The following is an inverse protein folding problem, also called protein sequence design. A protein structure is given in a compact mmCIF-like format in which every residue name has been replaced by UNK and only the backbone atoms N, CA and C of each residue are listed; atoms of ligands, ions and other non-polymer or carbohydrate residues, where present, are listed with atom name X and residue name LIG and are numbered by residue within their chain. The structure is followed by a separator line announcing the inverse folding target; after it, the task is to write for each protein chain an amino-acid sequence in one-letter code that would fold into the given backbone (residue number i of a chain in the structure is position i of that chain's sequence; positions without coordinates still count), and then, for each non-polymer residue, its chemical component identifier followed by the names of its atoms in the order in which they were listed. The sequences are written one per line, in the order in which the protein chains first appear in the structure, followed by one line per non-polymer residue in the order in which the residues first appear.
data_IF_620960949446
#
_entry.id   IF_620960949446
#
_cell.length_a   1.000
_cell.length_b   1.000
_cell.length_c   1.000
_cell.angle_alpha   90.00
_cell.angle_beta   90.00
_cell.angle_gamma   90.00
#
_symmetry.space_group_name_H-M   'P 1'
#
loop_
_entity.id
_entity.type
_entity.pdbx_description
1 polymer ?
#
# COMPACT_ATOMS: atom_id res chain seq x y z
N UNK A 1 10.48 -15.20 -14.15
CA UNK A 1 11.25 -15.75 -13.51
C UNK A 1 9.26 -16.00 -12.01
N UNK A 2 9.47 -17.52 -12.17
CA UNK A 2 8.59 -18.25 -11.52
C UNK A 2 8.82 -17.77 -9.27
N UNK A 3 8.15 -16.79 -9.55
CA UNK A 3 7.80 -16.52 -7.90
C UNK A 3 7.07 -17.16 -7.11
N UNK A 4 7.04 -17.48 -6.22
CA UNK A 4 6.22 -18.52 -5.68
C UNK A 4 5.23 -17.67 -5.30
N UNK A 5 4.05 -19.26 -5.67
CA UNK A 5 2.78 -18.24 -5.78
C UNK A 5 2.12 -18.46 -4.43
N UNK A 6 3.01 -19.21 -3.41
CA UNK A 6 2.59 -19.26 -1.74
C UNK A 6 2.67 -17.47 -1.56
N UNK A 7 4.23 -17.07 -1.73
CA UNK A 7 4.50 -15.92 -1.13
C UNK A 7 3.96 -14.78 -1.43
N UNK A 8 3.34 -14.86 -2.82
CA UNK A 8 2.80 -13.92 -3.50
C UNK A 8 1.55 -13.82 -2.89
N UNK A 9 0.68 -14.82 -2.87
CA UNK A 9 -0.70 -14.97 -2.27
C UNK A 9 -0.59 -14.73 -0.72
N UNK A 10 0.06 -15.31 -0.38
CA UNK A 10 0.71 -14.74 1.36
C UNK A 10 0.65 -13.63 2.07
N UNK A 11 2.17 -12.47 0.73
CA UNK A 11 1.99 -11.49 1.18
C UNK A 11 1.06 -10.10 0.73
N UNK A 12 0.15 -10.70 -0.29
CA UNK A 12 -1.38 -10.12 -0.98
C UNK A 12 -2.59 -10.37 0.23
N UNK A 13 -2.31 -11.62 1.08
CA UNK A 13 -3.30 -11.51 1.59
C UNK A 13 -3.05 -11.01 3.11
N UNK A 14 -1.76 -10.81 3.41
CA UNK A 14 -1.54 -9.84 4.71
C UNK A 14 -1.27 -8.58 4.67
N UNK A 15 -1.28 -8.10 3.34
CA UNK A 15 -1.17 -6.72 3.10
C UNK A 15 -2.99 -6.31 3.06
N UNK A 16 -3.57 -7.17 2.28
CA UNK A 16 -5.31 -6.67 2.54
C UNK A 16 -5.88 -7.03 3.97
N UNK A 17 -5.75 -8.33 4.59
CA UNK A 17 -5.78 -8.27 5.96
C UNK A 17 -5.35 -7.10 6.61
N UNK A 18 -4.51 -5.94 6.39
CA UNK A 18 -4.05 -5.03 7.09
C UNK A 18 -4.88 -3.71 7.05
N UNK A 19 -5.03 -4.07 5.55
CA UNK A 19 -5.93 -2.78 5.07
C UNK A 19 -7.15 -3.22 5.48
N UNK A 20 -7.77 -4.21 5.27
CA UNK A 20 -9.03 -4.53 6.24
C UNK A 20 -8.93 -4.09 7.81
N UNK A 21 -7.92 -4.36 8.53
CA UNK A 21 -8.21 -4.25 9.51
C UNK A 21 -8.29 -2.57 9.87
N UNK A 22 -7.20 -1.82 9.70
CA UNK A 22 -6.55 -1.10 9.74
C UNK A 22 -6.97 0.22 9.01
N UNK A 23 -7.45 0.10 7.69
CA UNK A 23 -7.78 0.75 6.75
C UNK A 23 -6.65 1.26 5.82
N UNK A 24 -6.67 2.75 5.03
CA UNK A 24 -5.22 2.93 4.79
C UNK A 24 -4.04 2.34 4.49
N UNK A 25 -3.75 2.30 5.96
CA UNK A 25 -2.12 2.14 6.38
C UNK A 25 -1.40 0.88 5.84
N UNK A 26 -2.20 -0.16 5.85
CA UNK A 26 -2.24 -1.65 5.23
C UNK A 26 -1.49 -1.13 3.55
N UNK A 27 -1.43 -1.01 2.91
CA UNK A 27 -0.98 -0.46 1.47
C UNK A 27 0.29 0.26 1.59
N UNK A 28 0.68 0.06 2.97
CA UNK A 28 2.46 0.76 2.63
C UNK A 28 3.60 -0.45 2.65
N UNK A 29 2.94 -1.49 3.21
CA UNK A 29 3.77 -3.29 3.01
C UNK A 29 3.49 -3.92 1.89
N UNK A 30 3.07 -3.12 0.86
CA UNK A 30 2.64 -3.86 -0.53
C UNK A 30 3.74 -3.87 -1.11
N UNK A 31 4.54 -2.63 -1.04
CA UNK A 31 6.14 -3.02 -2.20
C UNK A 31 7.20 -3.24 -1.20
N UNK A 32 7.18 -3.42 0.16
CA UNK A 32 8.42 -4.27 0.92
C UNK A 32 7.92 -5.61 0.69
N UNK A 33 6.92 -5.92 0.70
CA UNK A 33 6.50 -7.35 0.84
C UNK A 33 6.89 -8.01 -0.60
N UNK A 34 6.43 -7.43 -1.60
CA UNK A 34 6.46 -7.61 -3.06
C UNK A 34 8.49 -8.17 -3.26
N UNK A 35 9.28 -6.50 -2.99
CA UNK A 35 10.57 -6.68 -2.96
C UNK A 35 11.30 -8.03 -2.00
N UNK A 36 10.70 -7.95 -0.99
CA UNK A 36 11.78 -8.96 -0.22
C UNK A 36 11.21 -9.77 0.23
N UNK A 37 9.54 -10.31 0.19
CA UNK A 37 9.25 -11.43 0.73
C UNK A 37 9.15 -11.90 -0.53
N UNK A 38 8.42 -11.67 -1.83
CA UNK A 38 8.39 -12.18 -2.85
C UNK A 38 9.57 -12.50 -3.93
N UNK A 39 10.15 -11.68 -3.77
CA UNK A 39 11.50 -11.56 -4.70
C UNK A 39 11.73 -11.00 -5.77
N UNK A 40 10.61 -10.02 -5.96
CA UNK A 40 10.86 -8.80 -7.02
C UNK A 40 11.80 -7.86 -7.31
N UNK A 41 12.27 -8.06 -8.47
CA UNK A 41 14.04 -8.11 -8.53
C UNK A 41 14.09 -6.53 -9.08
N UNK A 42 12.93 -5.80 -9.63
CA UNK A 42 12.91 -4.43 -9.94
C UNK A 42 11.99 -3.72 -8.97
N UNK A 43 12.30 -2.37 -8.66
CA UNK A 43 12.02 -1.59 -7.48
C UNK A 43 10.45 -0.90 -8.21
N UNK A 44 10.38 -0.74 -9.76
CA UNK A 44 9.57 -0.43 -10.41
C UNK A 44 8.37 -0.85 -10.56
N UNK A 45 8.56 -2.40 -10.77
CA UNK A 45 7.89 -3.27 -10.92
C UNK A 45 6.90 -3.71 -9.24
N UNK A 46 8.29 -3.88 -8.58
CA UNK A 46 7.03 -4.10 -7.35
C UNK A 46 6.17 -3.08 -6.86
N UNK A 47 6.53 -1.71 -7.17
CA UNK A 47 5.89 -0.41 -7.06
C UNK A 47 4.36 -0.42 -7.71
N UNK A 48 4.68 -0.42 -9.21
CA UNK A 48 3.45 -0.36 -9.84
C UNK A 48 2.56 -1.79 -9.51
N UNK A 49 3.02 -3.03 -9.59
CA UNK A 49 2.29 -4.01 -9.08
C UNK A 49 1.27 -3.93 -7.85
N UNK A 50 2.24 -3.67 -6.79
CA UNK A 50 1.47 -3.27 -5.33
C UNK A 50 0.56 -1.90 -5.80
N UNK A 51 0.94 -1.38 -6.17
CA UNK A 51 -0.40 0.19 -6.59
C UNK A 51 -1.68 -0.58 -6.89
N UNK A 52 -1.17 -1.51 -8.07
CA UNK A 52 -2.80 -2.43 -8.93
C UNK A 52 -2.99 -3.18 -7.87
N UNK A 53 -2.44 -3.72 -7.49
CA UNK A 53 -3.06 -4.95 -6.33
C UNK A 53 -3.85 -3.85 -5.28
N UNK A 54 -2.95 -3.02 -4.33
CA UNK A 54 -3.81 -1.86 -3.61
C UNK A 54 -4.61 -1.76 -3.93
N UNK A 55 -5.35 -0.79 -4.67
CA UNK A 55 -5.99 -0.41 -5.62
C UNK A 55 -7.48 -1.21 -5.75
N UNK A 56 -6.96 -2.02 -6.35
CA UNK A 56 -8.60 -3.15 -6.26
C UNK A 56 -8.57 -3.84 -4.82
N UNK A 57 -7.75 -3.97 -4.10
CA UNK A 57 -8.18 -4.54 -2.78
C UNK A 57 -9.39 -3.12 -2.21
N UNK A 58 -8.15 -1.98 -2.35
CA UNK A 58 -9.23 -0.56 -1.83
C UNK A 58 -10.65 -0.30 -2.34
N UNK A 59 -10.87 -0.72 -3.43
CA UNK A 59 -11.84 -0.41 -4.46
C UNK A 59 -12.89 -2.00 -3.61
N UNK A 60 -12.60 -2.86 -3.91
CA UNK A 60 -13.31 -3.71 -3.05
C UNK A 60 -13.74 -3.31 -1.91
N UNK A 61 -12.61 -3.04 -0.67
CA UNK A 61 -13.36 -2.84 0.67
C UNK A 61 -13.99 -1.38 0.94
N UNK A 62 -14.14 0.15 -0.31
CA UNK A 62 -14.75 0.23 -0.21
C UNK A 62 -16.13 0.10 -0.67
N UNK A 63 -16.14 -0.64 -1.62
CA UNK A 63 -17.62 -0.60 -2.21
C UNK A 63 -18.47 -1.65 -1.16
N UNK A 64 -18.03 -1.75 -0.10
CA UNK A 64 -18.54 -2.50 1.01
C UNK A 64 -19.31 -1.36 2.15
N UNK A 65 -18.36 -0.07 2.12
CA UNK A 65 -18.60 1.03 2.58
C UNK A 65 -19.51 1.99 2.39
N UNK A 66 -19.61 1.99 0.79
CA UNK A 66 -20.47 2.72 -0.46
C UNK A 66 -21.93 2.13 0.22
N UNK A 67 -21.93 0.69 0.06
CA UNK A 67 -23.30 0.11 0.03
C UNK A 67 -24.19 0.28 1.55
N UNK A 68 -23.02 0.35 2.86
CA UNK A 68 -23.68 1.07 4.11
C UNK A 68 -24.55 2.84 3.61
N UNK A 69 -23.94 3.49 2.77
CA UNK A 69 -24.21 4.54 3.43
C UNK A 69 -23.28 5.31 3.80
N UNK A 70 -22.02 5.34 4.53
CA UNK A 70 -21.38 5.93 5.23
C UNK A 70 -20.10 6.27 4.24
N UNK A 71 -20.89 7.45 2.89
CA UNK A 71 -19.34 7.65 2.18
C UNK A 71 -20.08 9.43 2.27
N UNK A 72 -19.08 10.35 2.40
CA UNK A 72 -19.29 11.70 1.97
C UNK A 72 -18.64 12.00 0.82
N UNK A 73 -19.71 11.73 -0.41
CA UNK A 73 -19.18 11.76 -1.92
C UNK A 73 -18.66 13.28 -2.53
N UNK A 74 -19.01 14.56 -1.71
CA UNK A 74 -18.38 15.82 -2.01
C UNK A 74 -16.84 15.60 -1.84
N UNK A 75 -16.56 15.39 -0.58
CA UNK A 75 -15.50 15.51 0.06
C UNK A 75 -14.42 14.08 -0.89
N UNK A 76 -14.91 12.66 -1.01
CA UNK A 76 -13.99 12.11 -1.69
C UNK A 76 -14.07 12.55 -2.49
N UNK A 77 -14.94 12.97 -3.88
CA UNK A 77 -14.49 13.55 -5.15
C UNK A 77 -13.41 14.45 -5.43
N UNK A 78 -13.48 15.43 -4.46
CA UNK A 78 -12.57 16.64 -4.47
C UNK A 78 -10.54 16.32 -4.26
N UNK A 79 -11.04 15.02 -3.08
CA UNK A 79 -9.66 14.74 -2.58
C UNK A 79 -8.95 13.81 -3.50
N UNK A 80 -10.00 12.68 -4.51
CA UNK A 80 -9.78 11.74 -5.11
C UNK A 80 -9.30 12.78 -6.23
N UNK A 81 -9.84 13.56 -6.85
CA UNK A 81 -9.36 13.66 -8.00
C UNK A 81 -8.24 15.00 -7.79
N UNK A 82 -7.38 15.47 -6.73
CA UNK A 82 -6.53 16.26 -6.56
C UNK A 82 -5.25 15.57 -6.37
N UNK A 83 -5.51 14.38 -5.56
CA UNK A 83 -4.95 13.33 -5.43
C UNK A 83 -3.94 12.37 -6.86
N UNK A 84 -5.18 12.33 -7.66
CA UNK A 84 -4.91 11.48 -8.96
C UNK A 84 -4.21 12.44 -9.42
N UNK A 85 -4.22 13.89 -9.80
CA UNK A 85 -3.18 14.76 -10.17
C UNK A 85 -1.68 14.02 -9.31
N UNK A 86 -1.67 14.89 -8.40
CA UNK A 86 -0.39 14.08 -7.42
C UNK A 86 0.16 12.67 -7.49
N UNK A 87 -0.84 12.00 -7.70
CA UNK A 87 -0.29 10.40 -7.79
C UNK A 87 0.16 10.21 -9.36
N UNK A 88 0.02 10.83 -10.41
CA UNK A 88 0.18 11.18 -12.01
C UNK A 88 1.79 11.38 -11.78
N UNK A 89 1.73 12.69 -11.28
CA UNK A 89 2.64 13.70 -11.09
C UNK A 89 4.18 13.02 -10.56
N UNK A 90 3.60 11.96 -9.08
CA UNK A 90 4.63 11.86 -8.14
C UNK A 90 5.38 10.10 -8.92
N UNK A 91 4.15 9.49 -9.49
CA UNK A 91 4.91 8.59 -10.44
C UNK A 91 5.77 8.53 -11.33
N UNK A 92 5.45 9.39 -12.07
CA UNK A 92 6.06 10.08 -13.48
C UNK A 92 7.74 10.52 -12.70
N UNK A 93 7.27 11.22 -11.89
CA UNK A 93 8.94 11.68 -11.40
C UNK A 93 9.62 10.39 -10.65
N UNK A 94 8.66 10.11 -9.93
CA UNK A 94 9.45 8.43 -9.79
C UNK A 94 10.11 7.76 -10.45
N UNK A 95 9.36 7.36 -11.45
CA UNK A 95 9.97 6.50 -12.93
C UNK A 95 11.20 7.25 -13.00
N UNK A 96 11.89 8.58 -13.51
CA UNK A 96 12.89 9.19 -13.05
C UNK A 96 13.80 9.11 -12.54
N UNK A 97 13.93 8.26 -11.03
CA UNK A 97 15.04 8.12 -10.67
C UNK A 97 15.30 6.95 -10.36
N UNK A 98 16.56 6.59 -9.95
CA UNK A 98 17.40 5.41 -9.82
C UNK A 98 16.02 4.37 -8.78
N UNK A 99 15.77 3.04 -8.96
CA UNK A 99 15.16 2.06 -8.33
C UNK A 99 15.38 2.13 -6.78
N UNK A 100 16.82 1.98 -6.55
CA UNK A 100 17.23 1.95 -4.77
C UNK A 100 17.10 3.22 -4.08
N UNK A 101 17.05 4.47 -4.81
CA UNK A 101 17.14 5.47 -4.25
C UNK A 101 15.84 5.79 -4.00
N UNK A 102 14.46 5.38 -5.14
CA UNK A 102 13.48 5.71 -4.66
C UNK A 102 12.31 4.66 -3.37
N UNK A 103 13.51 3.37 -3.56
CA UNK A 103 13.19 2.31 -1.91
C UNK A 103 13.44 3.24 -1.39
N UNK A 104 14.90 3.96 -1.36
CA UNK A 104 15.26 4.59 0.16
C UNK A 104 14.49 5.54 0.48
N UNK A 105 14.10 6.71 -0.44
CA UNK A 105 12.92 7.44 -0.26
C UNK A 105 11.64 6.92 0.28
N UNK A 106 11.13 6.08 -0.09
CA UNK A 106 10.34 5.34 0.47
C UNK A 106 10.19 4.97 1.81
N UNK A 107 10.97 4.21 2.38
CA UNK A 107 11.40 4.15 3.66
C UNK A 107 11.37 5.19 4.55
N UNK A 108 12.16 6.06 4.21
CA UNK A 108 12.14 7.35 4.68
C UNK A 108 10.65 8.17 4.81
N UNK A 109 10.14 8.17 4.07
CA UNK A 109 8.60 8.24 4.05
C UNK A 109 8.05 7.47 5.19
N UNK A 110 8.05 6.29 5.03
CA UNK A 110 7.40 5.22 6.16
C UNK A 110 7.65 5.44 7.40
N UNK A 111 9.40 6.14 7.74
CA UNK A 111 9.08 6.86 8.84
C UNK A 111 7.92 8.04 9.19
N UNK A 112 7.89 8.63 8.50
CA UNK A 112 7.05 10.07 8.66
C UNK A 112 6.17 9.39 9.31
N UNK A 113 5.32 8.73 8.08
CA UNK A 113 4.16 8.44 8.36
C UNK A 113 3.91 7.70 9.64
N UNK A 114 4.57 6.31 9.82
CA UNK A 114 4.30 5.73 11.01
C UNK A 114 4.68 6.48 12.13
N UNK A 115 5.66 7.53 12.07
CA UNK A 115 5.90 8.92 13.24
C UNK A 115 3.96 9.45 13.47
N UNK A 116 3.15 9.56 12.24
CA UNK A 116 2.58 10.23 12.07
C UNK A 116 1.17 9.40 13.01
N UNK A 117 1.20 7.95 12.36
CA UNK A 117 0.14 7.33 13.15
C UNK A 117 0.01 7.36 14.75
N UNK A 118 1.40 7.52 15.28
CA UNK A 118 1.34 7.24 16.71
C UNK A 118 0.67 8.63 17.32
N UNK A 119 0.12 9.82 16.50
CA UNK A 119 -0.76 10.79 16.94
C UNK A 119 -1.94 10.88 16.99
N UNK A 120 -2.95 10.47 17.82
CA UNK A 120 -4.10 9.97 17.91
C UNK A 120 -4.70 10.72 17.10
N UNK A 121 -5.42 10.21 15.83
CA UNK A 121 -6.50 10.80 15.17
C UNK A 121 -7.93 10.94 15.28
N UNK A 122 -8.22 11.95 15.07
CA UNK A 122 -10.04 11.42 14.90
C UNK A 122 -9.87 10.80 13.34
N UNK A 123 -10.95 9.95 13.32
CA UNK A 123 -11.04 9.27 12.38
C UNK A 123 -11.63 9.88 11.27
N UNK A 124 -10.79 10.19 10.16
CA UNK A 124 -11.62 11.07 8.80
C UNK A 124 -11.99 9.79 8.02
N UNK A 125 -12.87 9.75 7.43
CA UNK A 125 -13.25 8.61 6.63
C UNK A 125 -12.68 9.08 5.14
N UNK A 126 -11.27 9.07 4.91
CA UNK A 126 -10.72 9.28 3.75
C UNK A 126 -10.79 7.67 2.92
N UNK A 127 -11.54 6.97 2.80
CA UNK A 127 -11.52 5.63 2.28
C UNK A 127 -11.67 5.54 1.00
N UNK A 128 -12.15 5.84 -0.34
CA UNK A 128 -12.30 6.35 -1.57
C UNK A 128 -10.75 6.58 -2.27
N UNK A 129 -10.22 7.52 -1.39
CA UNK A 129 -8.87 8.00 -2.19
C UNK A 129 -7.87 6.71 -2.25
N UNK A 130 -8.00 6.09 -1.62
CA UNK A 130 -6.30 4.95 -1.26
C UNK A 130 -7.01 4.14 -3.00
N UNK A 131 -7.61 3.51 -3.45
CA UNK A 131 -8.27 3.62 -4.27
C UNK A 131 -7.73 3.88 -5.63
N UNK A 132 -8.41 5.10 -5.91
CA UNK A 132 -8.04 5.93 -7.04
C UNK A 132 -6.54 6.70 -7.46
N UNK A 133 -5.87 7.00 -5.79
CA UNK A 133 -4.37 7.15 -5.96
C UNK A 133 -3.71 5.94 -6.69
N UNK A 134 -4.08 4.59 -6.06
CA UNK A 134 -3.30 3.75 -6.27
C UNK A 134 -3.59 3.33 -7.48
N UNK A 135 -5.08 3.14 -8.51
CA UNK A 135 -5.17 2.82 -9.68
C UNK A 135 -4.39 4.43 -10.42
N UNK A 136 -4.34 5.48 -10.49
CA UNK A 136 -3.74 6.36 -11.37
C UNK A 136 -2.10 5.93 -11.15
N UNK A 137 -1.61 5.64 -10.17
CA UNK A 137 -0.30 5.04 -10.31
C UNK A 137 -0.18 3.73 -10.51
N UNK A 138 -0.68 3.10 -10.88
CA UNK A 138 -1.09 1.68 -11.05
C UNK A 138 -0.97 2.05 -12.67
N UNK A 139 -1.48 2.60 -13.76
CA UNK A 139 -2.28 2.43 -14.81
C UNK A 139 -0.89 3.83 -15.38
N UNK A 140 -0.26 4.36 -14.54
CA UNK A 140 1.33 5.45 -15.19
C UNK A 140 2.23 4.23 -15.23
N UNK A 141 2.35 3.30 -14.39
CA UNK A 141 3.12 2.53 -14.51
C UNK A 141 3.12 1.39 -15.39
N UNK A 142 1.85 0.69 -15.86
CA UNK A 142 1.07 -0.15 -16.29
C UNK A 142 1.47 0.09 -17.81
N UNK A 143 1.42 2.06 -18.26
CA UNK A 143 1.94 2.42 -19.53
C UNK A 143 2.84 2.15 -19.66
N UNK A 144 4.31 2.37 -18.86
CA UNK A 144 5.34 1.99 -19.41
C UNK A 144 5.95 0.44 -18.87
N UNK A 145 5.03 -0.25 -19.05
CA UNK A 145 5.72 -1.85 -18.76
C UNK A 145 6.07 -2.23 -17.55
N UNK A 146 5.75 -1.83 -16.45
CA UNK A 146 5.85 -1.60 -15.12
C UNK A 146 5.24 -2.39 -14.16
N UNK A 147 4.16 -3.32 -14.94
CA UNK A 147 3.62 -4.34 -14.10
C UNK A 147 3.29 -5.53 -13.98
N UNK A 148 3.61 -5.92 -13.41
CA UNK A 148 3.58 -7.69 -13.63
C UNK A 148 1.83 -8.01 -13.50
N UNK A 149 1.51 -8.38 -14.18
CA UNK A 149 -0.03 -8.74 -14.37
C UNK A 149 -0.48 -10.15 -13.76
N UNK A 150 0.55 -10.98 -14.02
CA UNK A 150 0.49 -12.54 -12.86
C UNK A 150 0.36 -12.27 -11.22
N UNK A 151 1.49 -11.76 -11.05
CA UNK A 151 1.97 -11.50 -9.76
C UNK A 151 0.76 -10.12 -9.61
N UNK A 152 0.16 -9.73 -10.12
CA UNK A 152 -0.98 -8.49 -9.48
C UNK A 152 -2.44 -9.50 -8.92
N UNK A 153 -2.18 -10.47 -9.94
CA UNK A 153 -3.79 -11.22 -9.75
C UNK A 153 -3.37 -11.98 -8.24
N UNK A 154 -2.52 -12.73 -7.91
CA UNK A 154 -2.18 -13.50 -7.46
C UNK A 154 -2.38 -12.57 -6.14
N UNK A 155 -1.77 -11.20 -6.15
CA UNK A 155 -1.28 -10.63 -4.57
C UNK A 155 -2.83 -10.32 -4.33
N UNK A 156 -3.57 -9.74 -5.88
CA UNK A 156 -5.05 -9.49 -5.50
C UNK A 156 -5.99 -10.74 -4.46
N UNK A 157 -5.82 -11.81 -4.93
CA UNK A 157 -6.30 -12.81 -4.71
C UNK A 157 -6.40 -13.05 -3.65
N UNK A 158 -5.04 -13.22 -3.22
CA UNK A 158 -4.94 -13.04 -1.69
C UNK A 158 -5.14 -11.91 -0.46
N UNK A 159 -4.95 -10.89 -1.54
CA UNK A 159 -5.49 -9.38 -0.66
C UNK A 159 -7.22 -9.38 -0.26
N UNK A 160 -7.81 -10.14 -1.57
CA UNK A 160 -9.14 -9.94 -1.17
C UNK A 160 -9.76 -11.02 -0.23
N UNK A 161 -9.28 -12.12 0.26
CA UNK A 161 -9.17 -12.91 1.43
C UNK A 161 -8.70 -12.37 3.11
N UNK A 162 -7.76 -11.86 2.60
CA UNK A 162 -7.40 -11.31 3.95
C UNK A 162 -8.29 -9.92 4.13
N UNK A 163 -8.32 -9.04 3.25
CA UNK A 163 -9.13 -7.98 3.20
C UNK A 163 -10.68 -8.27 4.00
N UNK A 164 -10.76 -9.63 3.60
CA UNK A 164 -12.39 -9.66 4.12
C UNK A 164 -12.15 -10.19 5.69
N UNK A 165 -11.14 -11.18 5.95
CA UNK A 165 -10.77 -11.27 7.13
C UNK A 165 -10.56 -10.35 8.22
N UNK A 166 -9.73 -9.14 7.71
CA UNK A 166 -9.12 -8.22 8.43
C UNK A 166 -10.86 -7.27 8.82
N UNK A 167 -11.47 -7.45 7.71
CA UNK A 167 -12.74 -6.16 8.01
C UNK A 167 -13.56 -6.96 9.15
N UNK A 168 -13.73 -8.36 9.03
CA UNK A 168 -14.62 -9.03 10.00
C UNK A 168 -13.89 -9.01 11.50
N UNK A 169 -12.22 -8.90 11.39
CA UNK A 169 -11.72 -9.46 13.04
C UNK A 169 -11.75 -7.38 13.74
N UNK A 170 -11.71 -6.32 12.87
CA UNK A 170 -11.97 -5.26 12.34
C UNK A 170 -13.34 -4.60 13.35
N UNK A 171 -14.15 -5.39 13.60
CA UNK A 171 -15.67 -4.85 13.79
C UNK A 171 -15.39 -5.85 15.28
N UNK A 172 -14.86 -6.90 15.63
CA UNK A 172 -14.49 -7.12 16.86
C UNK A 172 -13.18 -6.59 17.74
N UNK A 173 -12.53 -6.16 17.08
CA UNK A 173 -11.25 -4.73 17.58
C UNK A 173 -11.41 -4.15 18.10
N UNK A 174 -12.59 -3.18 17.85
CA UNK A 174 -12.99 -1.76 17.65
C UNK A 174 -12.48 -1.08 18.47
N UNK A 175 -12.73 -1.58 20.06
CA UNK A 175 -12.72 -1.41 21.63
C UNK A 175 -11.04 -1.06 21.41
N UNK A 176 -10.05 -2.09 20.11
CA UNK A 176 -8.55 -2.07 20.91
C UNK A 176 -7.70 -1.62 19.22
N UNK A 177 -8.62 -0.54 19.29
CA UNK A 177 -8.13 -0.12 17.65
C UNK A 177 -6.69 0.98 17.80
N UNK A 178 -6.73 1.63 19.11
CA UNK A 178 -5.33 2.07 19.36
C UNK A 178 -4.25 1.29 19.28
N UNK A 179 -4.55 -0.08 20.77
CA UNK A 179 -3.58 -0.91 20.13
C UNK A 179 -2.89 -1.24 19.15
N UNK A 180 -4.05 -1.81 18.03
CA UNK A 180 -3.61 -1.98 16.42
C UNK A 180 -2.92 -1.19 16.22
N UNK A 181 -3.14 0.09 15.96
CA UNK A 181 -2.27 1.05 15.30
C UNK A 181 -1.08 1.34 15.47
N UNK A 182 -0.57 1.04 16.84
CA UNK A 182 1.13 1.23 17.64
C UNK A 182 1.47 0.02 17.16
N UNK A 183 0.99 -1.13 17.38
CA UNK A 183 1.86 -2.02 16.47
C UNK A 183 1.84 -2.23 15.14
N UNK A 184 1.31 -1.91 14.18
CA UNK A 184 1.37 -2.07 13.11
C UNK A 184 2.14 -0.29 12.77
N UNK A 185 2.30 0.50 13.77
CA UNK A 185 3.17 1.75 13.84
C UNK A 185 4.84 0.93 14.23
N UNK A 186 4.86 0.32 14.90
CA UNK A 186 6.13 -0.71 15.22
C UNK A 186 6.68 -1.58 14.20
N UNK A 187 5.61 -2.39 13.12
CA UNK A 187 5.81 -2.85 12.24
C UNK A 187 6.15 -2.35 10.72
N UNK A 188 5.80 -1.08 10.56
CA UNK A 188 6.12 0.29 9.90
C UNK A 188 7.15 0.94 10.38
N UNK A 189 7.57 1.09 11.37
CA UNK A 189 9.30 1.32 11.38
C UNK A 189 10.13 -0.05 11.31
N UNK A 190 10.06 -1.12 11.83
CA UNK A 190 10.77 -2.24 11.28
C UNK A 190 11.30 -2.54 10.03
N UNK A 191 10.50 -2.32 9.15
CA UNK A 191 10.32 -2.37 8.04
C UNK A 191 10.71 -1.41 7.21
N UNK A 192 10.44 -0.44 7.70
CA UNK A 192 11.44 0.88 7.61
C UNK A 192 12.82 1.20 7.44
N UNK A 193 12.99 0.55 9.27
CA UNK A 193 14.70 0.73 9.35
C UNK A 193 15.34 -0.65 8.72
N UNK A 194 14.62 -1.59 8.15
CA UNK A 194 15.07 -2.91 7.37
C UNK A 194 15.85 -1.99 6.07
N UNK A 195 14.69 -1.69 5.51
CA UNK A 195 14.73 -0.86 4.31
C UNK A 195 15.77 0.42 4.03
N UNK A 196 15.87 1.15 5.04
CA UNK A 196 16.66 1.86 5.05
C UNK A 196 18.13 1.44 5.69
N UNK A 197 18.46 0.32 5.97
CA UNK A 197 19.65 -0.26 6.14
C UNK A 197 20.16 -0.87 4.50
N UNK A 198 19.34 -1.31 3.87
CA UNK A 198 19.80 -2.15 2.98
C UNK A 198 19.82 -1.37 1.83
N UNK A 199 19.46 0.01 1.34
CA UNK A 199 19.37 1.14 0.85
C UNK A 199 20.30 2.28 1.25
N UNK A 200 21.27 1.98 2.01
CA UNK A 200 22.04 2.66 2.19
C UNK A 200 23.21 3.07 1.69
N UNK A 201 23.55 1.58 1.29
CA UNK A 201 25.12 1.65 0.04
C UNK A 201 24.33 2.56 -1.45
N UNK A 202 23.22 2.84 -1.85
CA UNK A 202 22.87 3.74 -3.12
C UNK A 202 23.32 4.73 -2.68
N UNK A 203 23.71 5.40 -1.22
CA UNK A 203 23.96 7.11 -1.20
C UNK A 203 25.61 7.11 -1.05
N UNK A 204 26.14 6.09 -0.81
CA UNK A 204 27.37 5.96 -0.24
C UNK A 204 28.49 6.15 -1.65
N UNK A 205 29.06 7.02 -2.41
CA UNK A 205 29.91 7.36 -3.82
C UNK A 205 31.25 6.01 -3.33
N UNK A 206 31.17 5.26 -4.64
CA UNK A 206 32.23 4.02 -4.73
C UNK A 206 33.49 4.96 -5.33
#
# INVERSE_FOLDING_TARGET
MSYSLLSAVGSGGLVGFMLGLLGGGGSMLATPLLLYAVGVAQPHVAIGTGALAVSVNAFANFASHAIKGHVWWRCALVFSGLGVVGALLGSSLGKAFDGERLIFLFGLLMVVVGALMLKPRKAVAAKPAVGTFGLATALNYASSGLVDWVLAAEFIGGGVVGGVFGMLLATRLGAYKNVLNRLFAALIFTVAAYILYRSWGAFLPA
#
